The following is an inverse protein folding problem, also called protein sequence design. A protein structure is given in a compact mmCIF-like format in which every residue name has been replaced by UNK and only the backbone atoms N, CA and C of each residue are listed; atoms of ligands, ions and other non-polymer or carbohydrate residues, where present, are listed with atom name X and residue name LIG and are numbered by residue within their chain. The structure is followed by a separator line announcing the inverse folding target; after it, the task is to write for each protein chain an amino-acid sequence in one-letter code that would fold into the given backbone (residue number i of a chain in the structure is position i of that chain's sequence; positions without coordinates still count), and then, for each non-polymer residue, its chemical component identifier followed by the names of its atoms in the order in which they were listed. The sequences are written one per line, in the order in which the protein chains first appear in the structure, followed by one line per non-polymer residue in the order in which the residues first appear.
data_IF_520205311555
#
_entry.id   IF_520205311555
#
_cell.length_a   1.000
_cell.length_b   1.000
_cell.length_c   1.000
_cell.angle_alpha   90.00
_cell.angle_beta   90.00
_cell.angle_gamma   90.00
#
_symmetry.space_group_name_H-M   'P 1'
#
loop_
_entity.id
_entity.type
_entity.pdbx_description
1 polymer ?
#
# COMPACT_ATOMS: atom_id res chain seq x y z
N UNK A 1 -27.94 -9.36 27.49
CA UNK A 1 -29.41 -9.52 27.67
C UNK A 1 -29.94 -9.47 28.56
N UNK A 2 -29.96 -9.52 30.05
CA UNK A 2 -30.17 -9.32 31.24
C UNK A 2 -30.59 -8.21 30.84
N UNK A 3 -30.52 -7.06 30.58
CA UNK A 3 -31.17 -5.26 31.06
C UNK A 3 -32.29 -5.40 29.81
N UNK A 4 -32.00 -5.89 28.88
CA UNK A 4 -32.71 -6.19 27.61
C UNK A 4 -34.34 -6.16 28.30
N UNK A 5 -33.99 -7.69 28.45
CA UNK A 5 -35.32 -8.81 29.15
C UNK A 5 -35.67 -8.04 30.19
N UNK A 6 -35.40 -7.14 31.17
CA UNK A 6 -35.63 -6.50 32.16
C UNK A 6 -36.56 -5.24 31.67
N UNK A 7 -35.84 -4.86 31.24
CA UNK A 7 -36.21 -3.15 30.42
C UNK A 7 -38.03 -3.49 29.72
N UNK A 8 -37.61 -4.57 28.60
CA UNK A 8 -38.98 -5.07 28.57
C UNK A 8 -39.75 -6.41 28.80
N UNK A 9 -39.36 -6.57 29.77
CA UNK A 9 -40.59 -7.08 30.90
C UNK A 9 -40.96 -8.87 30.47
N UNK A 10 -39.54 -9.08 29.63
CA UNK A 10 -39.64 -10.50 29.12
C UNK A 10 -38.38 -11.40 29.59
N UNK A 11 -38.81 -12.65 29.07
CA UNK A 11 -37.58 -13.76 29.91
C UNK A 11 -36.82 -14.73 28.25
N UNK A 12 -38.52 -13.78 27.38
CA UNK A 12 -37.93 -14.60 26.10
C UNK A 12 -36.84 -13.92 25.18
N UNK A 13 -35.35 -14.45 24.41
CA UNK A 13 -34.76 -13.54 23.93
C UNK A 13 -35.48 -13.40 22.33
N UNK A 14 -36.27 -14.02 21.66
CA UNK A 14 -37.40 -13.72 20.34
C UNK A 14 -37.90 -12.65 20.62
N UNK A 15 -38.84 -12.63 22.28
CA UNK A 15 -39.64 -11.37 22.18
C UNK A 15 -38.56 -9.60 22.06
N UNK A 16 -37.18 -10.02 22.70
CA UNK A 16 -36.07 -9.03 22.77
C UNK A 16 -35.69 -8.98 21.08
N UNK A 17 -35.62 -9.44 20.29
CA UNK A 17 -35.22 -9.69 18.98
C UNK A 17 -35.88 -9.09 18.27
N UNK A 18 -37.53 -9.38 18.61
CA UNK A 18 -38.67 -8.82 17.28
C UNK A 18 -38.56 -7.39 18.00
N UNK A 19 -38.90 -7.03 18.98
CA UNK A 19 -38.92 -5.47 19.20
C UNK A 19 -37.62 -4.94 18.70
N UNK A 20 -36.83 -5.54 18.89
CA UNK A 20 -35.18 -4.43 18.24
C UNK A 20 -35.18 -4.57 16.65
N UNK A 21 -35.70 -5.09 16.30
CA UNK A 21 -35.90 -5.34 14.92
C UNK A 21 -37.11 -4.18 13.86
N UNK A 22 -38.02 -4.13 15.21
CA UNK A 22 -38.67 -2.77 14.74
C UNK A 22 -37.89 -1.18 15.06
N UNK A 23 -37.25 -1.34 15.56
CA UNK A 23 -36.34 0.00 15.85
C UNK A 23 -34.79 0.10 14.46
N UNK A 24 -34.91 -1.13 13.88
CA UNK A 24 -33.30 -0.62 13.38
C UNK A 24 -32.29 -0.95 14.33
N UNK A 25 -32.20 -1.79 14.63
CA UNK A 25 -30.91 -2.04 15.74
C UNK A 25 -29.66 -2.32 14.86
N UNK A 26 -28.48 -1.98 15.49
CA UNK A 26 -27.04 -2.50 15.07
C UNK A 26 -26.66 -3.64 16.01
N UNK A 27 -25.92 -4.82 16.08
CA UNK A 27 -25.19 -5.22 16.89
C UNK A 27 -23.84 -4.90 16.45
N UNK A 28 -22.92 -4.68 18.00
CA UNK A 28 -21.42 -4.50 17.83
C UNK A 28 -20.92 -5.55 17.07
N UNK A 29 -20.03 -5.31 16.37
CA UNK A 29 -19.24 -6.44 15.65
C UNK A 29 -18.07 -7.35 16.56
N UNK A 30 -17.77 -5.76 17.37
CA UNK A 30 -16.85 -6.46 18.50
C UNK A 30 -17.63 -7.20 19.91
N UNK A 31 -16.68 -7.66 20.51
CA UNK A 31 -17.46 -7.84 21.96
C UNK A 31 -18.30 -9.30 21.88
N UNK A 32 -18.38 -10.02 20.72
CA UNK A 32 -19.24 -11.33 20.37
C UNK A 32 -20.32 -10.43 20.43
N UNK A 33 -20.96 -9.35 19.90
CA UNK A 33 -22.64 -8.83 19.68
C UNK A 33 -23.30 -8.88 20.48
N UNK A 34 -22.58 -8.03 22.27
CA UNK A 34 -23.12 -8.17 23.22
C UNK A 34 -23.91 -6.40 23.15
N UNK A 35 -23.71 -5.74 22.68
CA UNK A 35 -23.63 -4.47 22.51
C UNK A 35 -24.72 -3.84 21.45
N UNK A 36 -25.60 -2.86 21.25
CA UNK A 36 -26.78 -2.53 20.61
C UNK A 36 -27.29 -1.52 20.77
N UNK A 37 -27.45 -0.73 19.52
CA UNK A 37 -27.38 0.54 19.53
C UNK A 37 -28.67 0.90 18.17
N UNK A 38 -29.18 2.08 18.39
CA UNK A 38 -30.48 2.16 17.36
C UNK A 38 -29.14 3.09 15.91
N UNK A 39 -30.00 2.42 15.04
CA UNK A 39 -28.86 3.07 13.60
C UNK A 39 -29.06 4.54 13.36
N UNK A 40 -30.45 5.18 13.95
CA UNK A 40 -30.19 6.87 13.99
C UNK A 40 -29.63 7.25 15.08
N UNK A 41 -28.97 7.10 15.74
CA UNK A 41 -27.86 7.65 16.76
C UNK A 41 -26.67 7.25 16.01
N UNK A 42 -26.40 5.99 15.39
CA UNK A 42 -24.72 5.64 15.26
C UNK A 42 -24.23 6.73 14.20
N UNK A 43 -23.22 7.08 14.50
CA UNK A 43 -22.36 7.98 13.78
C UNK A 43 -21.23 7.37 12.73
N UNK A 44 -21.20 6.93 11.89
CA UNK A 44 -20.45 6.29 11.32
C UNK A 44 -19.48 6.94 9.99
N UNK A 45 -18.17 6.99 10.21
CA UNK A 45 -16.96 7.57 9.68
C UNK A 45 -17.11 7.55 7.93
N UNK A 46 -16.32 7.69 7.54
CA UNK A 46 -16.19 7.71 5.49
C UNK A 46 -15.77 6.15 5.51
N UNK A 47 -15.36 5.39 5.98
CA UNK A 47 -15.00 3.58 6.38
C UNK A 47 -16.49 2.76 6.79
N UNK A 48 -17.34 3.59 7.60
CA UNK A 48 -18.75 2.73 7.24
C UNK A 48 -18.48 2.37 8.84
N UNK A 49 -17.45 2.71 9.71
CA UNK A 49 -17.28 2.36 11.15
C UNK A 49 -18.05 2.96 12.36
N UNK A 50 -18.27 3.14 13.11
CA UNK A 50 -18.57 4.13 14.41
C UNK A 50 -18.37 3.12 15.96
N UNK A 51 -17.99 4.05 16.74
CA UNK A 51 -17.32 3.60 17.62
C UNK A 51 -18.12 4.22 19.03
N UNK A 52 -18.43 3.39 20.22
CA UNK A 52 -19.00 4.06 21.47
C UNK A 52 -17.91 3.33 22.93
N UNK A 53 -17.25 4.12 23.31
CA UNK A 53 -17.07 3.24 24.49
C UNK A 53 -15.50 2.51 24.49
N UNK A 54 -14.97 2.03 22.98
CA UNK A 54 -14.24 0.86 22.76
C UNK A 54 -14.83 -0.17 22.02
N UNK A 55 -16.58 0.07 21.90
CA UNK A 55 -17.34 -1.12 21.53
C UNK A 55 -17.44 -0.20 20.45
N UNK A 56 -17.09 -1.16 18.61
CA UNK A 56 -17.16 -1.21 17.71
C UNK A 56 -18.58 -1.88 17.05
N UNK A 57 -19.05 -0.74 15.76
CA UNK A 57 -20.29 -1.30 15.00
C UNK A 57 -20.08 -0.69 13.78
N UNK A 58 -20.44 -1.69 12.83
CA UNK A 58 -20.37 -1.41 11.37
C UNK A 58 -22.04 -1.07 10.77
N UNK A 59 -21.64 -0.55 9.37
CA UNK A 59 -22.59 -0.24 8.59
C UNK A 59 -23.19 -1.33 7.87
N UNK A 60 -22.25 -2.26 7.81
CA UNK A 60 -22.52 -3.87 6.50
C UNK A 60 -22.79 -4.65 7.75
N UNK A 61 -22.87 -4.25 9.55
CA UNK A 61 -23.88 -5.46 10.62
C UNK A 61 -22.11 -6.28 11.08
N UNK A 62 -22.36 -7.31 10.55
CA UNK A 62 -21.64 -8.31 10.98
C UNK A 62 -19.87 -8.22 10.86
N UNK A 63 -19.44 -8.97 11.74
CA UNK A 63 -17.75 -8.83 11.48
C UNK A 63 -17.18 -9.27 10.13
N UNK A 64 -18.40 -10.31 9.81
CA UNK A 64 -17.60 -11.11 8.44
C UNK A 64 -17.81 -10.30 7.53
N UNK A 65 -19.49 -9.68 7.70
CA UNK A 65 -20.02 -8.40 6.23
C UNK A 65 -18.87 -7.50 5.95
N UNK A 66 -18.42 -7.15 7.04
CA UNK A 66 -17.38 -5.64 6.96
C UNK A 66 -16.35 -6.00 6.53
N UNK A 67 -15.39 -7.28 7.41
CA UNK A 67 -14.58 -7.84 5.91
C UNK A 67 -14.46 -7.78 5.18
N UNK A 68 -15.70 -8.63 4.39
CA UNK A 68 -15.56 -9.09 3.07
C UNK A 68 -15.92 -7.42 1.95
N UNK A 69 -17.13 -6.44 3.11
CA UNK A 69 -16.81 -5.52 2.16
C UNK A 69 -15.44 -4.25 2.16
N UNK A 70 -14.71 -4.29 3.15
CA UNK A 70 -13.56 -3.88 3.01
C UNK A 70 -12.95 -4.13 1.99
N UNK A 71 -12.54 -5.49 1.76
CA UNK A 71 -11.94 -6.31 0.87
C UNK A 71 -12.43 -5.83 -0.70
N UNK A 72 -13.83 -5.95 -0.35
CA UNK A 72 -14.11 -6.02 -2.38
C UNK A 72 -14.08 -4.38 -2.66
N UNK A 73 -14.03 -3.37 -1.45
CA UNK A 73 -14.53 -2.33 -2.36
C UNK A 73 -12.66 -1.55 -1.56
N UNK A 74 -11.45 -2.27 -1.46
CA UNK A 74 -10.20 -1.85 -1.45
C UNK A 74 -9.62 -2.06 -2.82
N UNK A 75 -9.12 -0.94 -3.50
CA UNK A 75 -8.22 -0.92 -5.68
C UNK A 75 -6.91 -2.11 -4.67
N UNK A 76 -6.36 -2.46 -3.66
CA UNK A 76 -5.39 -3.08 -2.90
C UNK A 76 -5.19 -3.95 -2.32
N UNK A 77 -6.58 -4.63 -1.71
CA UNK A 77 -7.40 -5.71 -1.32
C UNK A 77 -6.34 -5.22 0.71
N UNK A 78 -6.35 -6.10 1.09
CA UNK A 78 -6.01 -6.27 2.71
C UNK A 78 -4.73 -7.12 3.17
N UNK A 79 -3.97 -6.95 3.92
CA UNK A 79 -3.39 -7.86 4.88
C UNK A 79 -3.98 -8.31 6.48
N UNK A 80 -4.23 -9.08 6.51
CA UNK A 80 -5.18 -9.70 7.55
C UNK A 80 -4.08 -8.19 8.86
N UNK A 81 -3.15 -8.12 9.31
CA UNK A 81 -2.49 -7.20 10.30
C UNK A 81 -3.48 -5.84 10.06
N UNK A 82 -3.89 -5.63 8.94
CA UNK A 82 -4.15 -4.13 8.28
C UNK A 82 -5.45 -4.43 8.81
N UNK A 83 -6.27 -5.17 8.30
CA UNK A 83 -7.93 -5.71 8.87
C UNK A 83 -7.80 -5.14 10.31
N UNK A 84 -6.69 -6.13 11.19
CA UNK A 84 -6.97 -6.27 12.25
C UNK A 84 -6.81 -4.98 13.80
N UNK A 85 -5.74 -4.00 12.66
CA UNK A 85 -5.18 -2.61 13.07
C UNK A 85 -7.03 -1.80 12.76
N UNK A 86 -7.38 -1.51 11.91
CA UNK A 86 -8.25 -0.64 11.26
C UNK A 86 -9.95 -1.44 11.82
N UNK A 87 -9.99 -2.43 12.16
CA UNK A 87 -11.20 -3.05 12.56
C UNK A 87 -11.19 -3.27 14.19
N UNK A 88 -10.08 -2.89 14.72
CA UNK A 88 -10.10 -3.21 16.22
C UNK A 88 -10.55 -4.74 16.93
N UNK A 89 -10.69 -5.73 15.81
CA UNK A 89 -10.96 -7.06 16.12
C UNK A 89 -9.68 -7.81 15.41
N UNK A 90 -10.27 -9.36 16.37
CA UNK A 90 -9.57 -10.33 15.83
C UNK A 90 -10.35 -10.80 14.28
N UNK A 91 -9.49 -10.99 13.28
CA UNK A 91 -9.97 -10.85 11.88
C UNK A 91 -9.73 -12.60 11.53
N UNK A 92 -8.93 -13.52 12.40
CA UNK A 92 -8.07 -14.73 11.43
C UNK A 92 -9.32 -15.85 11.44
N UNK A 93 -10.06 -16.18 12.39
CA UNK A 93 -10.94 -16.78 11.80
C UNK A 93 -12.58 -16.58 10.90
N UNK A 94 -13.04 -15.39 11.23
CA UNK A 94 -13.63 -14.43 9.81
C UNK A 94 -13.36 -14.17 8.43
N UNK A 95 -11.64 -14.00 8.42
CA UNK A 95 -10.90 -14.55 6.72
C UNK A 95 -10.54 -16.31 6.67
N UNK A 96 -10.41 -16.94 7.73
CA UNK A 96 -10.76 -18.41 7.42
C UNK A 96 -11.52 -18.99 6.93
N UNK A 97 -12.97 -18.60 7.40
CA UNK A 97 -14.40 -18.50 7.01
C UNK A 97 -14.75 -18.36 5.93
N UNK A 98 -14.76 -16.85 5.61
CA UNK A 98 -14.54 -16.13 4.34
C UNK A 98 -13.50 -16.84 3.20
N UNK A 99 -12.38 -17.13 3.07
CA UNK A 99 -12.05 -18.27 2.12
C UNK A 99 -12.11 -19.24 2.05
N UNK A 100 -12.87 -20.01 2.83
CA UNK A 100 -13.69 -21.46 2.53
C UNK A 100 -14.43 -21.22 2.21
N UNK A 101 -15.54 -20.34 2.56
CA UNK A 101 -16.84 -20.42 1.69
C UNK A 101 -16.44 -19.42 0.36
N UNK A 102 -15.36 -19.11 -0.05
CA UNK A 102 -15.06 -19.19 -1.36
C UNK A 102 -15.30 -17.69 -1.57
N UNK A 103 -15.83 -16.82 -0.72
CA UNK A 103 -16.08 -15.48 -0.75
C UNK A 103 -15.05 -14.26 -0.64
N UNK A 104 -13.22 -14.91 -0.32
CA UNK A 104 -12.40 -13.96 -0.40
C UNK A 104 -11.42 -14.99 -1.50
N UNK A 105 -10.48 -14.60 -1.64
CA UNK A 105 -8.92 -15.35 -2.27
C UNK A 105 -7.72 -14.97 -1.47
N UNK A 106 -7.20 -15.79 -1.05
CA UNK A 106 -5.99 -15.50 0.19
C UNK A 106 -4.41 -15.55 -0.69
N UNK A 107 -3.53 -15.05 -0.92
CA UNK A 107 -2.43 -14.58 -1.36
C UNK A 107 -1.59 -14.34 -0.44
N UNK A 108 -0.12 -15.68 -0.08
CA UNK A 108 1.28 -15.37 0.41
C UNK A 108 1.48 -14.62 -0.86
N UNK A 109 2.48 -13.29 0.39
CA UNK A 109 3.27 -12.22 -0.05
C UNK A 109 4.56 -11.64 1.01
N UNK A 110 5.51 -12.61 0.54
CA UNK A 110 6.28 -11.90 1.55
C UNK A 110 5.95 -12.41 3.02
N UNK A 111 5.41 -13.97 3.22
CA UNK A 111 5.46 -14.02 4.55
C UNK A 111 3.81 -13.50 5.26
N UNK A 112 3.39 -12.58 4.39
CA UNK A 112 2.19 -12.35 5.19
C UNK A 112 0.79 -12.87 3.78
N UNK A 113 -0.15 -12.67 4.70
CA UNK A 113 -1.61 -13.21 4.03
C UNK A 113 -2.41 -11.97 3.66
N UNK A 114 -2.04 -11.48 2.50
CA UNK A 114 -3.28 -10.72 1.44
C UNK A 114 -4.58 -11.26 0.78
N UNK A 115 -5.57 -10.85 0.61
CA UNK A 115 -6.58 -10.74 0.88
C UNK A 115 -7.70 -10.25 -0.41
N UNK A 116 -7.90 -10.38 -1.11
CA UNK A 116 -8.57 -9.96 -2.04
C UNK A 116 -9.77 -10.22 -2.27
N UNK A 117 -10.61 -9.49 -3.64
CA UNK A 117 -12.36 -10.08 -4.25
C UNK A 117 -11.86 -11.58 -4.85
N UNK A 118 -12.95 -12.41 -4.09
CA UNK A 118 -13.26 -13.46 -5.07
C UNK A 118 -13.64 -13.62 -6.49
N UNK A 119 -13.52 -12.14 -7.24
CA UNK A 119 -14.05 -11.94 -8.62
C UNK A 119 -12.26 -11.86 -9.37
N UNK A 120 -11.84 -12.93 -9.97
CA UNK A 120 -10.62 -13.22 -10.50
C UNK A 120 -10.52 -11.74 -11.39
N UNK A 121 -10.70 -10.85 -11.93
CA UNK A 121 -10.56 -9.54 -12.70
C UNK A 121 -10.08 -8.63 -11.37
N UNK A 122 -11.15 -8.23 -10.20
CA UNK A 122 -11.19 -7.48 -9.58
C UNK A 122 -9.90 -7.79 -8.52
N UNK A 123 -9.81 -9.15 -7.90
CA UNK A 123 -8.40 -9.38 -7.27
C UNK A 123 -6.94 -9.42 -7.87
N UNK A 124 -6.74 -9.38 -9.56
CA UNK A 124 -5.76 -9.51 -10.36
C UNK A 124 -5.58 -7.45 -10.46
N UNK A 125 -6.38 -6.88 -10.56
CA UNK A 125 -6.15 -5.44 -10.35
C UNK A 125 -5.55 -5.08 -8.75
N UNK A 126 -6.48 -5.28 -8.22
CA UNK A 126 -6.10 -5.47 -6.14
C UNK A 126 -4.47 -5.78 -6.35
N UNK A 127 -4.08 -7.20 -7.05
CA UNK A 127 -2.92 -7.75 -6.59
C UNK A 127 -1.70 -6.25 -7.47
N UNK A 128 -1.91 -6.22 -8.34
CA UNK A 128 -1.52 -5.21 -9.47
C UNK A 128 -0.70 -4.15 -9.01
N UNK A 129 -2.09 -3.42 -8.50
CA UNK A 129 -2.15 -2.01 -7.60
C UNK A 129 -1.29 -2.19 -6.05
N UNK A 130 -1.39 -3.13 -5.46
CA UNK A 130 -0.85 -3.61 -4.41
C UNK A 130 1.34 -3.29 -4.84
N UNK A 131 0.83 -4.18 -5.66
CA UNK A 131 2.20 -4.55 -6.04
C UNK A 131 3.20 -3.26 -6.70
N UNK A 132 2.33 -2.28 -7.83
CA UNK A 132 2.88 -0.98 -7.85
C UNK A 132 3.51 0.11 -6.15
N UNK A 133 2.17 -0.49 -5.31
CA UNK A 133 2.21 1.12 -4.70
C UNK A 133 3.58 0.31 -3.06
N UNK A 134 3.68 -0.92 -3.21
CA UNK A 134 4.36 -1.12 -2.45
C UNK A 134 5.84 -1.68 -2.83
N UNK A 135 6.59 -1.56 -4.16
CA UNK A 135 7.63 -1.75 -4.77
C UNK A 135 8.49 -0.74 -4.72
N UNK A 136 9.05 -1.20 -3.91
CA UNK A 136 10.58 -0.75 -4.12
C UNK A 136 10.97 -0.96 -5.45
N UNK A 137 11.29 -0.23 -6.13
CA UNK A 137 11.94 -0.74 -7.43
C UNK A 137 13.36 -0.96 -7.76
N UNK A 138 13.99 -0.90 -6.61
CA UNK A 138 15.03 -1.57 -6.88
C UNK A 138 15.70 -2.70 -6.30
N UNK A 139 15.17 -3.65 -5.78
CA UNK A 139 16.25 -4.72 -5.57
C UNK A 139 15.01 -6.30 -5.34
N UNK A 140 15.51 -7.34 -5.28
CA UNK A 140 14.25 -8.25 -5.25
C UNK A 140 14.24 -8.60 -4.04
N UNK A 141 13.36 -9.40 -3.88
CA UNK A 141 12.03 -9.58 -2.69
C UNK A 141 13.17 -8.50 -1.49
N UNK A 142 12.65 -8.06 -1.05
CA UNK A 142 12.91 -6.88 0.37
C UNK A 142 12.94 -7.83 1.73
N UNK A 143 12.11 -9.16 1.50
CA UNK A 143 12.28 -10.20 2.37
C UNK A 143 13.19 -11.00 2.62
N UNK A 144 14.20 -10.93 1.54
CA UNK A 144 15.71 -11.39 1.73
C UNK A 144 16.56 -10.64 2.79
N UNK A 145 16.63 -9.20 2.28
CA UNK A 145 17.06 -9.14 3.07
C UNK A 145 17.41 -8.57 4.57
N UNK A 146 16.32 -8.78 5.01
CA UNK A 146 15.88 -8.87 6.60
C UNK A 146 16.16 -7.14 6.77
N UNK A 147 15.54 -6.33 6.47
CA UNK A 147 15.28 -4.92 5.81
C UNK A 147 14.05 -4.49 5.77
N UNK A 148 13.18 -3.75 6.26
CA UNK A 148 11.72 -3.34 6.53
C UNK A 148 11.85 -2.17 4.80
N UNK A 149 10.27 -2.40 4.10
CA UNK A 149 10.24 -1.55 2.96
C UNK A 149 10.83 0.22 3.19
N UNK A 150 10.72 0.35 4.10
CA UNK A 150 10.95 2.27 4.62
C UNK A 150 12.44 2.06 4.55
N UNK A 151 12.57 1.56 5.42
CA UNK A 151 14.60 1.49 5.79
C UNK A 151 15.48 1.33 4.83
N UNK A 152 15.10 0.19 3.77
CA UNK A 152 15.53 0.30 2.37
C UNK A 152 15.02 1.08 0.88
N UNK A 153 13.89 1.82 1.56
CA UNK A 153 13.47 3.16 -0.05
C UNK A 153 14.06 3.97 0.95
N UNK A 154 14.20 4.54 2.71
CA UNK A 154 15.53 5.59 2.66
C UNK A 154 16.57 5.18 2.34
N UNK A 155 17.12 4.25 2.88
CA UNK A 155 18.77 3.89 2.25
C UNK A 155 18.83 3.76 0.75
N UNK A 156 17.88 3.29 -0.02
CA UNK A 156 18.37 3.98 -1.72
C UNK A 156 18.14 5.64 -2.04
N UNK A 157 16.97 6.39 -1.40
CA UNK A 157 17.22 7.72 -1.83
C UNK A 157 18.17 8.44 -1.46
N UNK A 158 18.56 8.50 -0.30
CA UNK A 158 20.00 8.27 0.42
C UNK A 158 20.88 7.89 -0.79
N UNK A 159 21.27 6.84 -1.13
CA UNK A 159 22.52 6.87 -1.58
C UNK A 159 22.12 7.13 -3.35
N UNK A 160 21.02 7.23 -3.54
CA UNK A 160 20.45 8.37 -4.96
C UNK A 160 20.96 9.73 -4.93
N UNK A 161 20.81 10.29 -3.62
CA UNK A 161 21.05 11.72 -3.26
C UNK A 161 22.78 11.96 -3.51
N UNK A 162 23.61 11.28 -3.55
CA UNK A 162 24.94 10.76 -3.41
C UNK A 162 25.40 10.92 -5.07
N UNK A 163 24.40 10.05 -5.95
CA UNK A 163 25.06 10.10 -7.42
C UNK A 163 25.26 11.67 -8.10
N UNK A 164 25.99 11.38 -9.20
CA UNK A 164 26.01 12.65 -9.95
C UNK A 164 24.72 12.52 -10.98
N UNK A 165 24.18 13.52 -12.25
CA UNK A 165 22.84 13.53 -12.62
C UNK A 165 23.57 12.34 -14.16
N UNK A 166 24.69 11.76 -13.91
CA UNK A 166 24.88 11.06 -15.42
C UNK A 166 24.87 9.62 -14.72
N UNK A 167 25.14 9.24 -13.64
CA UNK A 167 24.64 8.04 -12.31
C UNK A 167 23.58 8.51 -11.88
N UNK A 168 22.96 9.27 -11.84
CA UNK A 168 21.54 8.88 -11.63
C UNK A 168 20.87 8.30 -12.41
N UNK A 169 20.99 9.10 -14.21
CA UNK A 169 20.20 8.53 -15.20
C UNK A 169 20.66 7.03 -15.04
N UNK A 170 21.76 6.64 -15.43
CA UNK A 170 22.12 5.09 -15.34
C UNK A 170 21.63 4.15 -14.44
N UNK A 171 22.09 5.20 -13.19
CA UNK A 171 21.05 3.62 -12.20
C UNK A 171 19.55 3.59 -12.18
N UNK A 172 18.62 5.08 -12.56
CA UNK A 172 17.22 4.61 -13.19
C UNK A 172 17.10 3.58 -14.11
N UNK A 173 17.45 4.25 -15.24
CA UNK A 173 17.60 3.08 -16.23
C UNK A 173 18.21 2.09 -15.99
N UNK A 174 19.00 1.25 -15.23
CA UNK A 174 19.52 -0.05 -15.31
C UNK A 174 18.74 -0.65 -14.31
N UNK A 175 17.82 -0.09 -13.50
CA UNK A 175 16.88 -0.63 -12.20
C UNK A 175 15.27 -1.15 -13.29
N UNK A 176 15.01 0.38 -14.20
CA UNK A 176 14.17 0.12 -14.95
C UNK A 176 14.06 -1.16 -16.15
N UNK A 177 14.96 -1.63 -16.28
CA UNK A 177 15.30 -2.99 -17.14
C UNK A 177 14.76 -4.22 -16.42
N UNK A 178 15.11 -3.98 -14.82
CA UNK A 178 14.79 -5.42 -13.77
C UNK A 178 13.56 -5.52 -13.46
N UNK A 179 12.64 -4.01 -14.07
CA UNK A 179 11.55 -3.86 -13.73
C UNK A 179 10.38 -4.57 -14.95
N UNK A 180 11.12 -4.62 -16.04
CA UNK A 180 10.36 -4.62 -17.04
C UNK A 180 9.49 -3.92 -17.83
N UNK A 181 8.49 -3.94 -18.47
CA UNK A 181 7.13 -3.20 -18.93
C UNK A 181 6.57 -2.35 -17.99
N UNK A 182 6.95 -0.71 -18.07
CA UNK A 182 6.23 0.02 -17.18
C UNK A 182 7.23 0.59 -16.28
N UNK A 183 8.17 -0.10 -16.28
CA UNK A 183 9.65 0.29 -15.37
C UNK A 183 9.86 1.74 -15.48
N UNK A 184 9.94 2.36 -16.33
CA UNK A 184 10.36 3.90 -16.28
C UNK A 184 9.68 4.43 -15.37
N UNK A 185 8.26 4.35 -15.82
CA UNK A 185 7.36 5.08 -15.26
C UNK A 185 7.16 4.97 -13.61
N UNK A 186 7.36 3.89 -12.93
CA UNK A 186 7.80 3.37 -11.68
C UNK A 186 8.73 4.19 -11.03
N UNK A 187 9.84 4.01 -11.52
CA UNK A 187 11.51 4.81 -11.32
C UNK A 187 11.21 6.30 -11.22
N UNK A 188 10.40 6.74 -12.20
CA UNK A 188 10.46 8.21 -12.58
C UNK A 188 9.67 8.57 -11.26
N UNK A 189 8.30 8.01 -10.97
CA UNK A 189 7.76 8.84 -9.39
C UNK A 189 8.27 8.06 -8.35
N UNK A 190 8.99 7.14 -8.41
CA UNK A 190 9.98 7.07 -7.00
C UNK A 190 10.89 7.92 -6.86
N UNK A 191 11.83 8.06 -7.71
CA UNK A 191 13.14 8.78 -7.72
C UNK A 191 12.76 10.16 -7.91
N UNK A 192 11.90 10.90 -8.25
CA UNK A 192 11.82 12.15 -8.81
C UNK A 192 12.13 12.55 -9.99
N UNK A 193 11.87 11.60 -11.10
CA UNK A 193 12.45 11.98 -12.20
C UNK A 193 11.49 11.84 -13.69
N UNK A 194 12.08 12.79 -14.92
CA UNK A 194 11.27 12.40 -15.87
C UNK A 194 10.93 11.13 -16.08
N UNK A 195 9.91 10.32 -16.68
CA UNK A 195 9.92 9.10 -17.10
C UNK A 195 10.89 8.99 -18.41
N UNK A 196 11.03 10.18 -19.49
CA UNK A 196 12.03 10.42 -20.68
C UNK A 196 13.82 10.18 -20.11
N UNK A 197 14.05 10.97 -18.77
CA UNK A 197 14.93 10.54 -18.47
C UNK A 197 15.83 8.98 -18.04
N UNK A 198 14.90 8.33 -17.33
CA UNK A 198 14.78 6.90 -17.22
C UNK A 198 15.18 6.21 -18.51
N UNK A 199 14.27 6.44 -19.52
CA UNK A 199 14.20 5.77 -20.86
C UNK A 199 15.34 5.94 -21.33
N UNK A 200 15.85 7.10 -21.91
CA UNK A 200 17.65 7.76 -21.98
C UNK A 200 18.14 6.91 -21.19
N UNK A 201 18.26 6.73 -19.72
CA UNK A 201 19.38 6.02 -19.11
C UNK A 201 19.33 4.72 -19.94
N UNK A 202 18.31 3.77 -19.86
CA UNK A 202 18.48 2.42 -20.01
C UNK A 202 19.09 2.25 -21.47
N UNK A 203 18.11 3.35 -22.67
CA UNK A 203 18.79 3.07 -23.56
C UNK A 203 20.40 2.81 -23.97
N UNK A 204 21.13 4.12 -23.05
CA UNK A 204 22.44 4.08 -23.10
C UNK A 204 23.01 2.62 -22.38
N UNK A 205 22.64 2.36 -21.38
CA UNK A 205 23.04 1.08 -20.53
C UNK A 205 23.23 0.03 -21.87
N UNK A 206 21.93 0.40 -22.48
CA UNK A 206 21.83 -1.20 -23.63
C UNK A 206 22.66 -1.36 -25.06
N UNK A 207 22.49 0.08 -25.21
CA UNK A 207 23.50 0.56 -26.44
C UNK A 207 24.90 0.52 -26.17
N UNK A 208 25.38 0.19 -24.84
CA UNK A 208 26.64 0.27 -24.31
C UNK A 208 27.14 1.83 -24.43
N UNK A 209 26.58 3.08 -24.91
CA UNK A 209 27.26 4.13 -24.67
C UNK A 209 27.51 4.83 -23.82
N UNK A 210 28.20 4.42 -22.46
CA UNK A 210 28.13 5.07 -21.68
C UNK A 210 29.84 5.69 -21.53
N UNK A 211 30.03 6.63 -21.53
CA UNK A 211 31.07 7.74 -21.40
C UNK A 211 31.55 7.59 -19.93
N UNK A 212 32.75 7.27 -19.72
CA UNK A 212 33.60 7.02 -18.49
C UNK A 212 34.17 8.13 -17.99
N UNK A 213 34.31 8.72 -18.65
CA UNK A 213 35.30 10.04 -17.96
C UNK A 213 34.87 11.20 -17.65
N UNK A 214 35.51 12.22 -16.79
CA UNK A 214 34.95 13.09 -15.83
C UNK A 214 33.57 14.51 -16.82
N UNK A 215 32.81 14.57 -15.73
CA UNK A 215 31.36 15.14 -15.73
C UNK A 215 31.98 16.17 -15.88
N UNK A 216 33.05 17.22 -15.16
CA UNK A 216 33.72 18.41 -15.92
C UNK A 216 33.94 18.06 -17.12
N UNK A 217 33.07 18.64 -18.41
CA UNK A 217 34.23 19.78 -19.45
C UNK A 217 35.60 20.48 -18.66
N UNK A 218 36.51 20.79 -19.37
CA UNK A 218 37.15 21.59 -19.14
C UNK A 218 36.74 22.73 -18.85
N UNK A 219 36.39 23.46 -17.85
CA UNK A 219 35.49 24.80 -18.22
C UNK A 219 36.29 25.73 -18.97
N UNK A 220 35.79 26.11 -19.83
CA UNK A 220 35.08 27.66 -19.82
C UNK A 220 35.58 28.85 -18.55
N UNK A 221 36.96 28.93 -19.02
CA UNK A 221 37.44 30.01 -18.50
C UNK A 221 37.01 31.16 -19.50
N UNK A 222 37.18 32.56 -18.94
CA UNK A 222 37.65 33.42 -19.64
C UNK A 222 38.36 33.09 -20.36
N UNK A 223 38.45 33.54 -21.91
CA UNK A 223 39.46 33.80 -23.34
C UNK A 223 40.46 34.55 -22.48
N UNK A 224 41.59 33.87 -23.16
CA UNK A 224 43.15 34.69 -22.28
C UNK A 224 42.86 36.10 -23.09
N UNK A 225 43.32 37.15 -22.39
CA UNK A 225 43.18 38.63 -23.09
C UNK A 225 44.53 38.60 -23.71
N UNK A 226 45.28 38.39 -23.84
CA UNK A 226 46.64 38.32 -24.69
C UNK A 226 46.56 37.49 -25.27
N UNK A 227 46.90 38.13 -26.86
CA UNK A 227 46.96 37.51 -28.11
C UNK A 227 47.99 36.85 -28.26
N UNK A 228 48.96 36.80 -27.89
CA UNK A 228 50.46 36.48 -28.55
C UNK A 228 51.10 35.24 -27.29
N UNK A 229 52.48 34.55 -28.06
CA UNK A 229 52.74 33.66 -27.73
C UNK A 229 53.92 33.80 -26.37
N UNK A 230 54.36 33.02 -25.47
CA UNK A 230 55.62 33.60 -25.21
C UNK A 230 56.95 33.41 -25.87
N UNK A 231 57.60 34.16 -25.69
CA UNK A 231 58.86 34.07 -26.62
C UNK A 231 59.98 33.31 -25.69
N UNK A 232 60.38 32.51 -26.25
CA UNK A 232 61.33 31.26 -25.69
C UNK A 232 62.83 32.35 -25.78
N UNK A 233 63.46 32.82 -24.16
CA UNK A 233 64.16 33.21 -24.24
C UNK A 233 65.29 31.67 -23.53
N UNK A 234 66.69 32.03 -24.50
CA UNK A 234 68.02 31.29 -24.08
C UNK A 234 68.36 32.09 -23.29
#
# INVERSE_FOLDING_TARGET
MPELKTALGTNADLTVFRKLKLLDYLSSYTHRGRYYALRETARFDDVGLWSHDAVWFSRYGTLVSTIESFVNQSPRGWFANELADILHAEVRDPLHDLVRAERLRRWDVAGRFLYTSADGRQARDQLRTRQTAQAVPLGADASVLQVSPDELKAAILLFYSLLDEQQRRLFAGLESIKLGHGGDSILADFLGLDPHTVARGRQQLLDQNVSTGRTRRSGGGRKPVEKKPPTSSR
#
